data_IF_004725906373
#
_entry.id   IF_004725906373
#
_cell.length_a   1.000
_cell.length_b   1.000
_cell.length_c   1.000
_cell.angle_alpha   90.00
_cell.angle_beta   90.00
_cell.angle_gamma   90.00
#
_symmetry.space_group_name_H-M   'P 1'
#
loop_
_entity.id
_entity.type
_entity.pdbx_description
1 polymer ?
#
# COMPACT_ATOMS: atom_id res chain seq x y z
N UNK A 1 32.07 -8.12 -24.53
CA UNK A 1 32.07 -7.59 -22.75
C UNK A 1 31.44 -6.08 -22.00
N UNK A 2 31.73 -5.52 -23.53
CA UNK A 2 31.00 -4.21 -23.29
C UNK A 2 30.00 -3.87 -23.82
N UNK A 3 29.05 -4.42 -24.53
CA UNK A 3 27.68 -4.79 -24.33
C UNK A 3 26.93 -5.33 -23.27
N UNK A 4 27.37 -5.91 -22.46
CA UNK A 4 26.39 -7.01 -21.15
C UNK A 4 26.43 -5.81 -20.27
N UNK A 5 27.76 -5.15 -19.74
CA UNK A 5 27.83 -4.35 -19.06
C UNK A 5 27.02 -3.00 -19.91
N UNK A 6 26.92 -2.76 -20.80
CA UNK A 6 25.81 -1.60 -21.16
C UNK A 6 24.25 -1.69 -21.01
N UNK A 7 23.89 -3.60 -21.26
CA UNK A 7 22.46 -3.82 -21.00
C UNK A 7 22.56 -3.18 -19.54
N UNK A 8 23.31 -4.33 -18.64
CA UNK A 8 23.27 -4.12 -17.25
C UNK A 8 22.66 -2.45 -16.43
N UNK A 9 23.53 -1.65 -17.28
CA UNK A 9 23.67 -0.13 -16.72
C UNK A 9 22.29 0.69 -16.80
N UNK A 10 21.54 0.31 -18.07
CA UNK A 10 20.23 0.19 -18.72
C UNK A 10 19.52 0.15 -17.63
N UNK A 11 19.46 -1.36 -17.53
CA UNK A 11 18.42 -2.07 -16.37
C UNK A 11 18.45 -1.01 -15.66
N UNK A 12 19.44 -0.96 -15.01
CA UNK A 12 19.47 -0.03 -13.12
C UNK A 12 19.07 1.52 -13.49
N UNK A 13 19.53 1.70 -14.27
CA UNK A 13 18.67 3.20 -14.11
C UNK A 13 17.15 2.99 -14.80
N UNK A 14 16.61 2.36 -15.66
CA UNK A 14 15.27 2.63 -15.79
C UNK A 14 14.68 2.18 -14.36
N UNK A 15 15.24 0.80 -13.65
CA UNK A 15 14.31 0.82 -12.17
C UNK A 15 14.70 1.95 -11.26
N UNK A 16 15.63 2.82 -11.44
CA UNK A 16 16.12 3.87 -10.32
C UNK A 16 14.83 4.97 -11.22
N UNK A 17 14.41 5.21 -12.15
CA UNK A 17 13.88 6.03 -12.79
C UNK A 17 12.45 5.86 -12.72
N UNK A 18 12.02 4.47 -12.53
CA UNK A 18 10.80 3.88 -12.22
C UNK A 18 10.71 4.13 -11.03
N UNK A 19 11.37 4.05 -10.10
CA UNK A 19 11.27 4.34 -8.66
C UNK A 19 10.84 6.10 -8.32
N UNK A 20 11.80 7.03 -8.87
CA UNK A 20 11.59 8.31 -8.68
C UNK A 20 10.61 8.64 -9.20
N UNK A 21 10.04 8.72 -10.51
CA UNK A 21 9.13 8.91 -11.16
C UNK A 21 7.60 8.17 -10.33
N UNK A 22 7.61 7.26 -9.35
CA UNK A 22 6.11 6.56 -8.59
C UNK A 22 6.21 7.98 -7.24
N UNK A 23 7.32 8.03 -6.62
CA UNK A 23 7.55 8.99 -5.64
C UNK A 23 7.12 10.62 -5.80
N UNK A 24 7.10 10.91 -7.04
CA UNK A 24 7.09 13.08 -7.25
C UNK A 24 5.85 13.12 -7.17
N UNK A 25 4.24 12.52 -7.52
CA UNK A 25 3.60 12.77 -8.27
C UNK A 25 2.52 13.47 -7.04
N UNK A 26 2.70 13.41 -5.54
CA UNK A 26 2.04 13.81 -4.69
C UNK A 26 1.90 15.17 -3.46
N UNK A 27 2.36 16.32 -4.48
CA UNK A 27 1.80 17.48 -4.16
C UNK A 27 1.08 18.22 -5.35
N UNK A 28 0.00 18.19 -4.43
CA UNK A 28 -1.08 19.33 -4.44
C UNK A 28 -1.77 20.05 -3.82
N UNK A 29 -1.83 21.38 -3.92
CA UNK A 29 -2.04 21.82 -2.39
C UNK A 29 -4.08 22.23 -2.10
N UNK A 30 -4.01 22.04 -1.47
CA UNK A 30 -5.48 22.02 -0.58
C UNK A 30 -5.61 23.65 -0.26
N UNK A 31 -6.86 23.83 -0.75
CA UNK A 31 -7.51 25.11 -0.52
C UNK A 31 -8.68 24.86 0.44
N UNK A 32 -7.99 26.08 1.40
CA UNK A 32 -9.64 25.58 2.59
C UNK A 32 -10.33 26.86 2.47
N UNK A 33 -11.79 26.24 2.45
CA UNK A 33 -12.76 27.32 2.17
C UNK A 33 -13.07 27.81 3.71
N UNK A 34 -12.13 29.11 3.75
CA UNK A 34 -13.24 30.42 5.22
C UNK A 34 -14.48 30.52 4.62
N UNK A 35 -15.51 30.18 5.57
CA UNK A 35 -17.22 30.58 5.95
C UNK A 35 -17.13 31.15 7.31
N UNK A 36 -17.08 32.89 6.62
CA UNK A 36 -17.82 33.91 7.74
C UNK A 36 -19.04 34.05 7.85
N UNK A 37 -20.00 33.77 8.99
CA UNK A 37 -20.95 34.33 9.00
C UNK A 37 -21.59 35.13 10.33
N UNK A 38 -21.42 36.23 10.26
CA UNK A 38 -21.49 37.20 11.86
C UNK A 38 -23.04 37.57 11.80
N UNK A 39 -23.42 36.70 13.08
CA UNK A 39 -23.62 37.68 13.94
C UNK A 39 -25.43 37.25 14.23
N UNK A 40 -25.66 37.33 16.08
CA UNK A 40 -26.14 37.29 17.02
C UNK A 40 -25.66 37.97 18.10
N UNK A 41 -26.52 38.73 19.20
CA UNK A 41 -25.84 39.61 20.42
C UNK A 41 -26.61 38.69 21.50
N UNK A 42 -25.88 38.83 23.17
CA UNK A 42 -26.40 38.61 24.36
C UNK A 42 -26.39 37.98 25.16
N UNK A 43 -25.12 38.01 25.95
CA UNK A 43 -24.94 38.60 27.61
C UNK A 43 -25.71 37.03 28.20
N UNK A 44 -24.72 36.03 28.67
CA UNK A 44 -24.47 36.03 30.65
C UNK A 44 -23.65 35.20 30.26
N UNK A 45 -22.55 35.14 32.02
CA UNK A 45 -21.32 34.66 32.38
C UNK A 45 -21.82 33.58 33.73
N UNK A 46 -21.39 32.84 34.03
CA UNK A 46 -20.24 31.90 33.96
C UNK A 46 -20.61 30.31 34.13
N UNK A 47 -19.53 29.41 33.70
CA UNK A 47 -19.23 28.26 34.07
C UNK A 47 -17.86 27.97 34.01
N UNK A 48 -16.99 27.15 35.17
CA UNK A 48 -15.60 26.42 34.27
C UNK A 48 -15.86 25.39 33.56
N UNK A 49 -15.34 25.47 32.46
CA UNK A 49 -15.34 24.58 31.62
C UNK A 49 -14.05 23.85 31.98
N UNK A 50 -13.88 22.52 32.63
CA UNK A 50 -12.89 21.99 32.90
C UNK A 50 -12.23 21.55 30.82
N UNK A 51 -10.86 22.29 30.89
CA UNK A 51 -10.48 21.46 29.52
C UNK A 51 -10.30 20.36 29.71
N UNK A 52 -11.01 19.61 29.05
CA UNK A 52 -10.59 18.39 28.52
C UNK A 52 -9.71 18.42 26.99
N UNK A 53 -7.94 17.94 27.74
CA UNK A 53 -7.28 18.31 26.61
C UNK A 53 -7.99 17.46 25.82
N UNK A 54 -7.72 17.71 24.68
CA UNK A 54 -8.18 16.79 22.88
C UNK A 54 -7.00 15.75 23.18
N UNK A 55 -7.37 14.74 23.29
CA UNK A 55 -6.48 13.56 22.91
C UNK A 55 -5.31 13.44 21.64
N UNK A 56 -3.82 13.89 22.39
CA UNK A 56 -2.90 14.02 20.67
C UNK A 56 -3.28 12.80 20.06
N UNK A 57 -3.25 13.26 18.70
CA UNK A 57 -3.11 12.16 17.88
C UNK A 57 -3.00 10.78 18.19
N UNK A 58 -3.81 9.85 18.09
CA UNK A 58 -2.99 8.44 18.49
C UNK A 58 -2.66 8.22 17.22
N UNK A 59 -0.72 7.67 17.63
CA UNK A 59 0.03 7.33 16.37
C UNK A 59 -0.51 6.20 16.43
N UNK A 60 -1.24 5.86 15.04
CA UNK A 60 -1.74 4.84 14.69
C UNK A 60 -0.44 3.50 14.70
N UNK A 61 -0.38 3.05 15.91
CA UNK A 61 0.86 1.91 16.14
C UNK A 61 0.56 0.43 14.60
N UNK A 62 1.71 0.50 14.03
CA UNK A 62 2.00 -0.12 12.81
C UNK A 62 1.26 -1.58 12.87
N UNK A 63 1.76 -1.72 13.99
CA UNK A 63 0.98 -3.34 14.38
C UNK A 63 -0.61 -3.72 13.64
N UNK A 64 -1.31 -3.00 13.92
CA UNK A 64 -3.03 -3.10 13.27
C UNK A 64 -3.04 -3.00 11.45
N UNK A 65 -2.20 -2.72 10.97
CA UNK A 65 -2.81 -2.49 9.16
C UNK A 65 -3.21 -3.69 8.97
N UNK A 66 -2.77 -5.07 8.99
CA UNK A 66 -3.30 -6.26 8.47
C UNK A 66 -4.12 -6.93 9.88
N UNK A 67 -5.24 -7.35 9.20
CA UNK A 67 -6.44 -8.19 9.94
C UNK A 67 -5.10 -9.80 10.88
N UNK A 68 -5.55 -9.03 12.31
CA UNK A 68 -4.93 -10.02 13.14
C UNK A 68 -5.65 -11.71 12.99
N UNK A 69 -7.18 -11.27 12.36
CA UNK A 69 -7.91 -12.65 12.23
C UNK A 69 -8.40 -12.61 10.89
N UNK A 70 -9.20 -13.87 10.62
CA UNK A 70 -9.47 -14.03 9.53
C UNK A 70 -8.82 -14.26 8.21
N UNK A 71 -9.07 -15.36 7.20
CA UNK A 71 -8.28 -15.04 5.68
C UNK A 71 -8.68 -13.92 4.98
N UNK A 72 -8.37 -13.67 4.05
CA UNK A 72 -8.71 -12.46 3.03
C UNK A 72 -7.81 -12.50 1.69
N UNK A 73 -8.96 -13.18 0.79
CA UNK A 73 -7.82 -12.94 -1.06
C UNK A 73 -8.76 -11.73 -1.44
N UNK A 74 -7.71 -10.44 -1.78
CA UNK A 74 -8.18 -9.36 -2.59
C UNK A 74 -7.48 -9.71 -3.67
N UNK A 75 -8.54 -9.50 -5.07
CA UNK A 75 -7.71 -8.84 -6.12
C UNK A 75 -8.26 -7.96 -6.66
N UNK A 76 -6.95 -6.46 -7.03
CA UNK A 76 -7.25 -5.44 -7.03
C UNK A 76 -6.66 -5.14 -8.56
N UNK A 77 -7.43 -4.36 -8.88
CA UNK A 77 -7.16 -3.80 -10.64
C UNK A 77 -6.79 -2.75 -10.76
N UNK A 78 -6.28 -1.44 -11.57
CA UNK A 78 -6.03 -0.86 -11.59
C UNK A 78 -5.83 -0.41 -13.49
N UNK A 79 -6.44 0.62 -13.81
CA UNK A 79 -6.70 1.23 -15.09
C UNK A 79 -6.33 2.52 -15.06
N UNK A 80 -5.28 3.17 -15.59
CA UNK A 80 -4.56 4.05 -16.29
C UNK A 80 -4.50 4.39 -17.99
N UNK A 81 -4.36 5.20 -18.66
CA UNK A 81 -4.51 5.63 -20.05
C UNK A 81 -2.99 4.85 -20.63
N UNK A 82 -2.51 4.78 -19.87
CA UNK A 82 -0.85 4.04 -20.10
C UNK A 82 -0.87 2.85 -19.76
N UNK A 83 -1.19 2.25 -18.28
CA UNK A 83 -1.25 1.13 -17.74
C UNK A 83 -2.33 0.20 -17.26
N UNK A 84 -2.74 -1.35 -17.61
CA UNK A 84 -3.52 -2.18 -16.33
C UNK A 84 -2.89 -2.72 -15.72
N UNK A 85 -3.27 -3.11 -14.37
CA UNK A 85 -2.09 -4.16 -13.79
C UNK A 85 -3.23 -4.78 -13.11
N UNK A 86 -2.84 -6.26 -12.69
CA UNK A 86 -3.86 -6.78 -11.29
C UNK A 86 -2.98 -7.64 -10.68
N UNK A 87 -3.37 -7.49 -9.30
CA UNK A 87 -2.72 -7.60 -8.24
C UNK A 87 -3.34 -8.70 -7.40
N UNK A 88 -2.74 -9.36 -6.70
CA UNK A 88 -3.72 -10.55 -5.81
C UNK A 88 -2.76 -10.34 -4.49
N UNK A 89 -4.07 -9.67 -3.32
CA UNK A 89 -3.50 -9.81 -2.23
C UNK A 89 -3.25 -11.28 -1.56
N UNK A 90 -3.27 -11.83 -0.40
CA UNK A 90 -3.20 -12.70 0.49
C UNK A 90 -3.07 -12.17 2.10
N UNK A 91 -3.93 -12.26 3.03
CA UNK A 91 -4.22 -11.69 3.97
C UNK A 91 -4.41 -13.06 5.28
N UNK A 92 -3.50 -13.06 6.49
CA UNK A 92 -3.95 -14.29 7.40
C UNK A 92 -2.50 -13.95 8.42
N UNK A 93 -3.39 -13.76 9.50
CA UNK A 93 -2.77 -13.74 10.71
C UNK A 93 -1.44 -12.75 11.23
N UNK A 94 -2.34 -11.34 10.51
CA UNK A 94 -1.52 -10.29 10.48
C UNK A 94 -0.01 -10.43 9.51
N UNK A 95 0.00 -11.47 8.61
CA UNK A 95 0.93 -11.42 7.38
C UNK A 95 -0.10 -10.92 6.43
N UNK A 96 0.81 -10.68 5.09
CA UNK A 96 0.24 -10.15 3.74
C UNK A 96 1.18 -10.62 2.79
N UNK A 97 1.11 -11.26 1.69
CA UNK A 97 1.19 -11.59 0.26
C UNK A 97 0.75 -10.56 -0.62
N UNK A 98 1.69 -10.08 -1.59
CA UNK A 98 1.33 -9.24 -2.69
C UNK A 98 1.87 -9.77 -4.06
N UNK A 99 1.10 -10.44 -5.05
CA UNK A 99 1.94 -10.56 -6.01
C UNK A 99 1.33 -9.54 -7.25
N UNK A 100 2.39 -9.20 -7.64
CA UNK A 100 2.26 -7.66 -8.97
C UNK A 100 2.04 -7.85 -10.27
N UNK A 101 0.90 -7.80 -10.76
CA UNK A 101 1.20 -8.54 -12.27
C UNK A 101 0.36 -7.37 -13.07
N UNK A 102 1.35 -7.46 -14.17
CA UNK A 102 1.28 -5.75 -15.90
C UNK A 102 0.89 -6.99 -16.49
N UNK A 103 0.54 -6.04 -17.29
CA UNK A 103 -0.30 -7.10 -18.92
C UNK A 103 1.17 -7.39 -19.33
N UNK A 104 2.01 -6.64 -19.19
CA UNK A 104 3.72 -6.57 -19.85
C UNK A 104 4.75 -7.81 -19.49
N UNK A 105 3.86 -8.70 -18.58
CA UNK A 105 4.80 -9.53 -18.20
C UNK A 105 5.90 -9.00 -17.16
N UNK A 106 6.72 -9.94 -16.41
CA UNK A 106 7.54 -10.03 -15.01
C UNK A 106 6.70 -9.25 -14.17
N UNK A 107 6.65 -10.19 -12.98
CA UNK A 107 5.79 -9.60 -11.53
C UNK A 107 6.71 -9.84 -10.39
N UNK A 108 6.39 -9.04 -9.53
CA UNK A 108 6.85 -8.58 -8.17
C UNK A 108 5.81 -9.60 -7.48
N UNK A 109 6.65 -9.97 -6.00
CA UNK A 109 6.15 -10.48 -4.79
C UNK A 109 6.62 -9.80 -3.77
N UNK A 110 5.84 -9.47 -3.46
CA UNK A 110 5.89 -8.61 -1.87
C UNK A 110 5.46 -9.57 -0.91
N UNK A 111 6.23 -9.90 0.28
CA UNK A 111 5.42 -10.97 1.61
C UNK A 111 6.21 -10.19 2.46
N UNK A 112 4.94 -9.76 4.12
CA UNK A 112 5.52 -9.16 5.21
C UNK A 112 5.07 -9.95 5.95
N UNK A 113 5.88 -10.65 7.15
CA UNK A 113 5.65 -11.77 7.94
C UNK A 113 5.02 -11.23 9.50
N UNK A 114 4.99 -9.83 9.62
CA UNK A 114 4.27 -9.34 10.59
C UNK A 114 5.62 -8.31 11.21
N UNK A 115 7.51 -8.27 10.69
CA UNK A 115 8.16 -7.90 11.14
C UNK A 115 8.81 -7.00 10.04
N UNK A 116 9.15 -8.10 8.86
CA UNK A 116 10.16 -7.88 7.65
C UNK A 116 8.99 -7.78 6.54
N UNK A 117 9.66 -7.05 5.48
CA UNK A 117 9.02 -6.69 4.33
C UNK A 117 10.09 -7.35 3.21
N UNK A 118 10.04 -8.26 2.67
CA UNK A 118 10.68 -9.42 1.88
C UNK A 118 10.05 -9.09 0.10
N UNK A 119 10.69 -8.67 -0.61
CA UNK A 119 10.50 -8.60 -2.33
C UNK A 119 11.35 -9.13 -3.17
N UNK A 120 10.52 -9.88 -3.69
CA UNK A 120 11.42 -10.43 -5.05
C UNK A 120 10.91 -10.51 -6.17
N UNK A 121 11.80 -10.41 -7.49
CA UNK A 121 10.59 -11.22 -8.92
C UNK A 121 10.52 -12.42 -9.06
N UNK A 122 9.56 -12.72 -9.79
CA UNK A 122 8.92 -14.29 -10.08
C UNK A 122 9.85 -14.90 -10.81
N UNK A 123 10.47 -16.05 -10.67
CA UNK A 123 11.69 -16.71 -10.98
C UNK A 123 12.75 -16.56 -10.90
N UNK A 124 12.84 -15.18 -9.59
CA UNK A 124 14.11 -14.95 -9.08
C UNK A 124 14.65 -15.71 -7.86
N UNK A 125 15.59 -16.42 -7.59
CA UNK A 125 16.02 -17.09 -6.73
C UNK A 125 16.69 -16.17 -5.57
N UNK A 126 16.93 -14.56 -5.42
CA UNK A 126 17.32 -13.60 -4.56
C UNK A 126 16.27 -12.43 -4.56
N UNK A 127 16.19 -11.92 -3.20
CA UNK A 127 14.99 -11.11 -2.85
C UNK A 127 15.80 -9.78 -2.35
N UNK A 128 15.53 -9.07 -1.53
CA UNK A 128 15.74 -7.94 -0.46
C UNK A 128 14.66 -8.10 0.53
N UNK A 129 15.48 -7.70 2.09
CA UNK A 129 14.52 -7.30 2.85
C UNK A 129 14.73 -6.24 3.52
N UNK A 130 13.49 -5.87 4.12
CA UNK A 130 13.48 -4.41 4.54
C UNK A 130 12.53 -4.63 6.02
N UNK A 131 12.88 -3.56 7.04
CA UNK A 131 11.91 -3.33 8.05
C UNK A 131 10.88 -1.93 7.43
N UNK A 132 9.68 -2.48 7.59
CA UNK A 132 9.01 -0.77 7.40
C UNK A 132 8.44 -0.51 9.33
N UNK A 133 8.95 0.76 8.84
CA UNK A 133 9.11 1.87 10.15
C UNK A 133 7.80 2.31 10.07
N UNK A 134 6.94 2.48 8.83
CA UNK A 134 5.27 3.04 9.03
C UNK A 134 4.49 2.69 7.49
N UNK A 135 3.31 2.76 7.24
CA UNK A 135 2.56 2.92 6.98
C UNK A 135 2.67 3.19 4.90
N UNK A 136 3.27 3.84 5.23
CA UNK A 136 4.07 4.72 3.80
C UNK A 136 5.45 3.72 3.33
N UNK A 137 5.51 2.63 3.90
CA UNK A 137 6.79 2.00 3.75
C UNK A 137 5.72 0.60 2.54
N UNK A 138 4.64 0.83 2.59
CA UNK A 138 3.86 -0.44 2.05
C UNK A 138 3.27 -0.09 0.21
N UNK A 139 2.50 -0.38 -0.29
CA UNK A 139 2.07 -0.29 -1.65
C UNK A 139 0.85 0.40 -1.09
N UNK A 140 0.71 1.71 -1.82
CA UNK A 140 -0.63 2.58 -1.82
C UNK A 140 -2.09 1.83 -2.14
N UNK A 141 -1.64 0.55 -2.90
CA UNK A 141 -2.44 -0.64 -3.52
C UNK A 141 -2.98 -1.54 -2.43
N UNK A 142 -3.00 -1.27 -0.90
CA UNK A 142 -3.52 -2.10 0.30
C UNK A 142 -4.59 -1.38 0.08
N UNK A 143 -6.00 -2.08 0.04
CA UNK A 143 -7.06 -1.35 0.28
C UNK A 143 -7.34 -1.21 1.88
N UNK A 144 -7.69 -0.18 2.39
CA UNK A 144 -8.19 0.21 3.81
C UNK A 144 -9.05 -0.91 4.40
N UNK A 145 -10.23 -1.10 3.49
CA UNK A 145 -11.59 -2.06 3.66
C UNK A 145 -10.98 -3.45 2.77
N UNK A 146 -10.97 -4.34 3.51
CA UNK A 146 -10.93 -5.67 2.92
C UNK A 146 -12.12 -7.17 3.02
N UNK A 147 -13.35 -6.09 3.76
CA UNK A 147 -14.26 -6.83 3.84
C UNK A 147 -15.28 -6.53 2.70
N UNK A 148 -15.08 -5.74 2.04
CA UNK A 148 -16.03 -5.24 0.91
C UNK A 148 -14.92 -4.93 -0.82
N UNK A 149 -15.90 -5.47 -1.31
CA UNK A 149 -15.16 -5.37 -3.13
C UNK A 149 -15.65 -3.56 -3.02
N UNK A 150 -14.80 -2.75 -3.60
CA UNK A 150 -15.35 -1.86 -4.20
C UNK A 150 -14.73 -0.97 -5.47
N UNK A 151 -15.73 0.08 -6.26
CA UNK A 151 -14.64 0.27 -7.64
C UNK A 151 -14.35 2.17 -7.57
N UNK A 152 -13.40 2.68 -7.53
CA UNK A 152 -13.77 4.24 -7.68
C UNK A 152 -13.46 4.72 -9.20
N UNK A 153 -13.67 5.60 -9.84
CA UNK A 153 -13.23 6.36 -10.92
C UNK A 153 -14.27 5.69 -11.89
N UNK A 154 -13.99 5.89 -13.08
CA UNK A 154 -14.74 4.98 -14.44
C UNK A 154 -13.63 5.54 -15.56
N UNK A 155 -13.50 4.32 -16.73
CA UNK A 155 -12.71 3.83 -17.58
C UNK A 155 -11.17 4.05 -17.78
N UNK A 156 -10.79 4.66 -18.03
CA UNK A 156 -9.47 4.58 -18.03
C UNK A 156 -8.36 5.31 -16.95
N UNK A 157 -9.23 5.76 -15.52
CA UNK A 157 -8.88 5.98 -14.60
C UNK A 157 -9.70 5.28 -13.64
N UNK A 158 -9.66 4.22 -13.29
CA UNK A 158 -10.30 3.38 -12.22
C UNK A 158 -9.42 2.37 -12.07
N UNK A 159 -9.86 1.99 -10.56
CA UNK A 159 -9.58 1.27 -9.38
C UNK A 159 -10.57 0.79 -8.78
N UNK A 160 -10.06 -0.64 -8.57
CA UNK A 160 -11.38 -1.80 -7.98
C UNK A 160 -10.58 -2.67 -7.43
N UNK A 161 -11.24 -3.10 -6.01
CA UNK A 161 -10.68 -4.21 -4.94
C UNK A 161 -12.35 -5.64 -5.24
N UNK A 162 -11.61 -6.60 -4.95
CA UNK A 162 -12.71 -7.42 -4.92
C UNK A 162 -12.05 -8.17 -3.53
N UNK A 163 -12.42 -8.07 -2.40
CA UNK A 163 -11.82 -8.95 -1.34
C UNK A 163 -12.73 -10.32 -0.85
N UNK A 164 -12.16 -11.48 -0.60
CA UNK A 164 -13.45 -12.65 -0.14
C UNK A 164 -12.37 -13.33 0.77
N UNK A 165 -13.44 -14.12 1.77
CA UNK A 165 -13.06 -15.19 2.55
C UNK A 165 -12.06 -16.01 1.55
N UNK A 166 -10.40 -16.53 1.74
CA UNK A 166 -10.38 -17.34 1.65
C UNK A 166 -10.07 -18.99 2.59
N UNK A 167 -9.68 -20.05 2.10
CA UNK A 167 -9.27 -20.90 2.73
C UNK A 167 -7.26 -20.66 2.44
N UNK A 168 -6.89 -20.62 3.74
CA UNK A 168 -5.48 -20.46 4.02
C UNK A 168 -4.51 -21.55 3.54
N UNK A 169 -3.89 -20.92 2.45
CA UNK A 169 -2.91 -21.73 2.17
C UNK A 169 -1.76 -21.12 2.54
N UNK A 170 -0.87 -21.98 3.86
CA UNK A 170 0.41 -21.97 4.64
C UNK A 170 2.06 -21.15 3.54
N UNK A 171 1.55 -21.99 2.18
CA UNK A 171 2.55 -21.95 1.44
C UNK A 171 2.63 -19.97 0.63
N UNK A 172 1.62 -19.82 0.61
CA UNK A 172 1.47 -18.41 0.59
C UNK A 172 1.58 -16.92 1.63
N UNK A 173 1.62 -17.75 2.84
CA UNK A 173 1.69 -16.71 3.91
C UNK A 173 3.02 -17.02 4.98
N UNK A 174 3.80 -17.74 4.28
CA UNK A 174 5.11 -18.25 5.08
C UNK A 174 6.40 -18.01 4.15
N UNK A 175 7.17 -17.31 5.10
CA UNK A 175 8.41 -16.81 3.59
C UNK A 175 9.64 -17.97 3.23
N UNK A 176 9.22 -17.52 2.01
CA UNK A 176 9.92 -18.94 0.71
C UNK A 176 11.50 -19.29 1.34
N UNK A 177 11.67 -20.47 1.34
CA UNK A 177 12.65 -21.17 1.60
C UNK A 177 13.58 -21.10 0.48
N UNK A 178 13.20 -21.08 -0.62
CA UNK A 178 13.78 -21.33 -2.03
C UNK A 178 14.45 -19.76 -2.13
N UNK A 179 14.42 -18.85 -1.59
CA UNK A 179 14.46 -17.05 -2.02
C UNK A 179 15.81 -17.07 -0.96
N UNK A 180 17.00 -16.14 -1.19
CA UNK A 180 18.05 -15.92 -0.65
C UNK A 180 17.70 -14.45 -0.53
N UNK A 181 17.62 -14.06 0.61
CA UNK A 181 17.04 -12.61 1.17
C UNK A 181 18.46 -12.13 1.71
N UNK A 182 18.92 -10.62 0.60
CA UNK A 182 20.13 -9.67 1.28
C UNK A 182 19.56 -8.27 2.05
#
# INVERSE_FOLDING_TARGET
MKDNLLIGAVVVIVIILGIVLFNSNNNSPQISPNNTATTEETTKTPAPVVKTASPAPKVEDFTNIFPQKGNFKCVYEEVTPSSRSTNTMYFSDGKMRVEFRTLAGASNIMFYDGKYMYNWGEGQNTGIISQPKSISDFPAIIPKDITQGKVLGSGLNSVSWDCNAWAKDPTLVTKPSYIVFK
#
